data_IF_682997518593
#
_entry.id   IF_682997518593
#
_cell.length_a   1.000
_cell.length_b   1.000
_cell.length_c   1.000
_cell.angle_alpha   90.00
_cell.angle_beta   90.00
_cell.angle_gamma   90.00
#
_symmetry.space_group_name_H-M   'P 1'
#
loop_
_entity.id
_entity.type
_entity.pdbx_description
1 polymer ?
#
# COMPACT_ATOMS: atom_id res chain seq x y z
N UNK A 1 8.80 8.88 -19.58
CA UNK A 1 7.45 9.59 -19.57
C UNK A 1 7.56 10.74 -18.66
N UNK A 2 7.01 11.91 -18.85
CA UNK A 2 6.65 12.82 -17.62
C UNK A 2 6.33 12.46 -16.76
N UNK A 3 6.50 12.65 -15.76
CA UNK A 3 6.09 12.34 -14.13
C UNK A 3 4.98 12.32 -14.27
N UNK A 4 3.94 11.79 -14.13
CA UNK A 4 2.60 11.60 -13.97
C UNK A 4 1.70 12.26 -12.53
N UNK A 5 1.73 13.33 -12.30
CA UNK A 5 1.10 14.38 -10.81
C UNK A 5 -0.04 14.33 -10.41
N UNK A 6 -1.17 12.94 -11.19
CA UNK A 6 -2.22 13.28 -10.50
C UNK A 6 -3.07 11.76 -11.70
N UNK A 7 -4.02 11.38 -10.35
CA UNK A 7 -4.22 9.84 -11.27
C UNK A 7 -5.59 10.51 -12.64
N UNK A 8 -5.50 9.64 -13.71
CA UNK A 8 -6.79 9.72 -14.71
C UNK A 8 -7.20 8.46 -14.41
N UNK A 9 -9.14 8.48 -14.95
CA UNK A 9 -9.47 7.64 -14.96
C UNK A 9 -10.53 7.32 -16.28
N UNK A 10 -11.00 6.18 -16.40
CA UNK A 10 -11.94 6.17 -17.86
C UNK A 10 -13.60 6.40 -17.73
N UNK A 11 -14.00 6.04 -18.55
CA UNK A 11 -15.70 6.67 -18.36
C UNK A 11 -16.26 5.73 -16.95
N UNK A 12 -15.68 4.93 -16.65
CA UNK A 12 -16.46 4.06 -15.94
C UNK A 12 -15.54 3.94 -14.75
N UNK A 13 -14.95 5.09 -14.41
CA UNK A 13 -14.14 5.41 -12.82
C UNK A 13 -13.45 4.78 -12.36
N UNK A 14 -12.28 3.90 -13.27
CA UNK A 14 -11.33 2.87 -13.44
C UNK A 14 -10.25 3.65 -13.33
N UNK A 15 -9.24 3.18 -12.61
CA UNK A 15 -7.71 3.74 -13.07
C UNK A 15 -7.41 3.31 -14.41
N UNK A 16 -7.14 4.70 -15.34
CA UNK A 16 -6.64 4.10 -17.18
C UNK A 16 -5.33 3.33 -16.73
N UNK A 17 -4.69 2.95 -17.94
CA UNK A 17 -3.34 1.90 -17.98
C UNK A 17 -2.46 3.09 -17.58
N UNK A 18 -2.62 4.35 -18.21
CA UNK A 18 -1.38 5.27 -18.13
C UNK A 18 -0.75 5.71 -16.55
N UNK A 19 -2.14 6.07 -15.61
CA UNK A 19 -2.06 5.42 -14.11
C UNK A 19 -1.45 4.21 -13.72
N UNK A 20 -1.73 3.41 -13.81
CA UNK A 20 -1.08 1.53 -13.97
C UNK A 20 0.10 2.11 -14.21
N UNK A 21 0.31 1.96 -15.09
CA UNK A 21 2.40 2.16 -15.79
C UNK A 21 2.92 2.94 -14.97
N UNK A 22 2.11 3.96 -14.67
CA UNK A 22 2.98 5.46 -13.69
C UNK A 22 3.60 4.70 -12.21
N UNK A 23 2.76 3.84 -11.78
CA UNK A 23 2.80 3.20 -10.74
C UNK A 23 4.07 2.12 -10.76
N UNK A 24 3.44 1.33 -11.76
CA UNK A 24 4.56 0.25 -12.04
C UNK A 24 5.89 0.74 -12.53
N UNK A 25 6.31 2.07 -12.84
CA UNK A 25 7.24 2.38 -13.35
C UNK A 25 8.12 3.43 -12.20
N UNK A 26 7.45 3.78 -10.91
CA UNK A 26 7.53 5.04 -10.26
C UNK A 26 9.07 4.67 -9.85
N UNK A 27 9.59 5.64 -9.69
CA UNK A 27 11.55 6.13 -9.51
C UNK A 27 11.56 5.64 -8.07
N UNK A 28 12.54 4.71 -7.98
CA UNK A 28 13.09 4.54 -6.71
C UNK A 28 13.09 4.97 -5.79
N UNK A 29 14.32 6.18 -6.05
CA UNK A 29 14.46 7.70 -5.35
C UNK A 29 13.04 8.35 -4.41
N UNK A 30 12.10 7.98 -5.16
CA UNK A 30 10.76 8.53 -5.18
C UNK A 30 9.29 7.39 -4.31
N UNK A 31 10.11 6.29 -4.24
CA UNK A 31 9.88 5.15 -3.39
C UNK A 31 8.48 5.57 -2.27
N UNK A 32 8.42 6.61 -2.10
CA UNK A 32 7.40 7.11 -0.69
C UNK A 32 6.45 7.58 -1.27
N UNK A 33 6.40 8.67 -2.33
CA UNK A 33 5.67 9.38 -3.08
C UNK A 33 4.84 8.61 -3.99
N UNK A 34 4.50 7.53 -4.16
CA UNK A 34 3.38 6.39 -4.84
C UNK A 34 2.33 6.07 -4.01
N UNK A 35 2.49 6.21 -2.80
CA UNK A 35 1.75 6.09 -1.79
C UNK A 35 0.72 7.21 -1.76
N UNK A 36 0.60 8.19 -2.01
CA UNK A 36 -0.35 9.18 -1.82
C UNK A 36 -1.32 9.23 -2.97
N UNK A 37 0.08 9.21 -4.16
CA UNK A 37 -0.46 9.24 -5.76
C UNK A 37 -1.88 7.78 -5.35
N UNK A 38 -1.31 6.64 -5.12
CA UNK A 38 -2.39 5.36 -5.12
C UNK A 38 -3.74 5.81 -4.04
N UNK A 39 -3.46 6.48 -3.04
CA UNK A 39 -4.53 7.08 -1.97
C UNK A 39 -5.51 8.02 -3.03
N UNK A 40 -4.95 8.98 -3.79
CA UNK A 40 -5.64 9.69 -4.36
C UNK A 40 -6.35 9.37 -5.71
N UNK A 41 -5.93 7.87 -6.01
CA UNK A 41 -6.67 7.07 -7.14
C UNK A 41 -7.58 6.33 -6.82
N UNK A 42 -7.44 6.43 -5.04
CA UNK A 42 -8.34 5.04 -4.78
C UNK A 42 -9.99 5.24 -4.84
N UNK A 43 -10.98 4.41 -5.03
CA UNK A 43 -12.45 4.76 -5.37
C UNK A 43 -13.37 5.08 -4.11
N UNK A 44 -12.62 4.69 -2.63
CA UNK A 44 -13.67 5.49 -1.06
C UNK A 44 -12.35 6.05 -0.67
N UNK A 45 -12.64 7.09 0.08
CA UNK A 45 -11.74 8.21 0.39
C UNK A 45 -11.42 7.42 1.62
N UNK A 46 -11.86 6.16 2.57
CA UNK A 46 -11.56 5.44 3.74
C UNK A 46 -10.88 4.29 3.30
N UNK A 47 -10.53 4.16 2.24
CA UNK A 47 -10.11 2.92 2.02
C UNK A 47 -8.80 2.88 1.46
N UNK A 48 -8.08 4.21 1.85
CA UNK A 48 -6.42 4.43 1.53
C UNK A 48 -6.29 5.49 2.49
N UNK A 49 -5.28 4.79 3.37
CA UNK A 49 -5.14 6.11 4.19
C UNK A 49 -3.42 5.66 5.05
N UNK A 50 -2.26 6.85 4.99
CA UNK A 50 -1.48 7.27 5.85
C UNK A 50 -1.77 6.59 7.47
N UNK A 51 -1.78 5.83 8.04
CA UNK A 51 -2.92 6.01 9.44
C UNK A 51 -1.51 6.03 10.41
N UNK A 52 -0.19 6.52 10.94
CA UNK A 52 1.16 7.12 10.67
C UNK A 52 1.58 7.21 9.87
N UNK A 53 3.02 8.15 10.04
CA UNK A 53 3.78 8.40 9.23
C UNK A 53 4.91 6.91 8.57
N UNK A 54 4.45 6.66 7.74
CA UNK A 54 5.46 5.74 6.56
C UNK A 54 4.78 4.19 6.78
N UNK A 55 3.06 4.31 7.35
CA UNK A 55 2.54 3.30 7.80
C UNK A 55 1.02 3.46 6.83
N UNK A 56 1.04 3.01 5.28
CA UNK A 56 0.00 2.76 4.96
C UNK A 56 -0.79 1.82 4.68
N UNK A 57 -2.07 2.20 4.59
CA UNK A 57 -3.57 0.95 4.51
C UNK A 57 -4.10 0.82 4.02
N UNK A 58 -4.37 0.02 2.84
CA UNK A 58 -5.31 -0.04 1.88
C UNK A 58 -6.11 -1.70 1.84
N UNK A 59 -7.92 -1.07 1.86
CA UNK A 59 -8.41 -1.76 1.65
C UNK A 59 -9.34 -1.87 0.65
N UNK A 60 -9.47 -3.06 -0.39
CA UNK A 60 -9.60 -2.73 -1.57
C UNK A 60 -11.33 -3.04 -1.94
N UNK A 61 -12.03 -2.98 -0.82
CA UNK A 61 -13.59 -3.38 -0.69
C UNK A 61 -14.06 -4.56 -2.08
N UNK A 62 -13.48 -4.75 -2.22
CA UNK A 62 -13.65 -6.11 -3.64
C UNK A 62 -13.82 -5.46 -4.88
N UNK A 63 -13.08 -3.90 -5.16
CA UNK A 63 -13.60 -3.36 -6.32
C UNK A 63 -12.83 -3.20 -6.67
N UNK A 64 -12.28 -4.21 -8.40
CA UNK A 64 -11.23 -4.63 -9.10
C UNK A 64 -10.44 -3.04 -9.00
N UNK A 65 -10.49 -1.69 -9.51
CA UNK A 65 -9.69 -0.68 -9.98
C UNK A 65 -8.59 -0.55 -8.39
N UNK A 66 -9.41 -0.76 -7.36
CA UNK A 66 -7.94 -0.89 -6.36
C UNK A 66 -7.44 -1.85 -6.36
N UNK A 67 -7.40 -2.85 -6.20
CA UNK A 67 -6.82 -4.18 -6.79
C UNK A 67 -5.86 -3.94 -8.01
N UNK A 68 -6.09 -3.24 -8.85
CA UNK A 68 -5.48 -3.18 -10.17
C UNK A 68 -3.99 -2.19 -9.77
N UNK A 69 -4.73 -1.41 -8.79
CA UNK A 69 -3.42 -0.61 -8.23
C UNK A 69 -2.53 -0.56 -7.47
N UNK A 70 -3.35 -1.77 -6.07
CA UNK A 70 -2.34 -2.85 -5.88
C UNK A 70 -1.24 -3.84 -6.75
N UNK A 71 -1.84 -4.25 -7.82
CA UNK A 71 -1.27 -5.00 -8.24
C UNK A 71 -0.26 -4.30 -9.09
N UNK A 72 -0.27 -2.89 -9.87
CA UNK A 72 0.78 -2.51 -10.15
C UNK A 72 1.70 -1.96 -9.50
N UNK A 73 1.37 -1.54 -7.97
CA UNK A 73 2.47 -1.24 -6.77
C UNK A 73 3.35 -2.82 -6.26
N UNK A 74 2.52 -3.97 -6.70
CA UNK A 74 3.42 -5.21 -6.34
C UNK A 74 4.13 -5.69 -7.56
N UNK A 75 3.83 -5.37 -9.13
CA UNK A 75 4.88 -5.52 -10.00
C UNK A 75 5.91 -4.27 -9.99
N UNK A 76 6.23 -3.18 -9.20
CA UNK A 76 7.09 -2.55 -8.80
C UNK A 76 7.99 -3.15 -7.93
N UNK A 77 7.23 -3.96 -7.31
CA UNK A 77 8.06 -4.30 -5.38
C UNK A 77 9.12 -5.21 -5.60
N UNK A 78 9.42 -5.33 -6.94
CA UNK A 78 10.53 -6.85 -7.08
C UNK A 78 11.95 -5.82 -6.81
N UNK A 79 11.82 -4.38 -6.84
CA UNK A 79 12.95 -3.64 -6.42
C UNK A 79 13.05 -2.84 -4.98
N UNK A 80 11.56 -2.86 -3.93
CA UNK A 80 12.13 -2.49 -3.46
C UNK A 80 11.60 -3.82 -1.96
N UNK A 81 12.81 -3.25 -0.58
CA UNK A 81 12.46 -4.20 0.86
C UNK A 81 11.47 -3.08 1.46
N UNK A 82 9.90 -3.35 1.24
CA UNK A 82 8.69 -2.78 1.77
C UNK A 82 8.43 -4.13 2.56
N UNK A 83 8.25 -3.95 3.59
CA UNK A 83 7.40 -4.97 4.79
C UNK A 83 5.61 -4.62 4.70
N UNK A 84 5.13 -5.76 3.87
CA UNK A 84 4.00 -6.39 4.01
C UNK A 84 3.00 -7.13 4.57
N UNK A 85 1.55 -6.62 4.82
CA UNK A 85 0.85 -7.65 5.53
C UNK A 85 -0.85 -7.83 4.44
N UNK A 86 -0.30 -8.60 3.63
CA UNK A 86 -1.65 -9.06 2.73
C UNK A 86 -3.02 -10.07 3.83
N UNK A 87 -4.12 -9.27 4.00
CA UNK A 87 -5.37 -10.14 4.39
C UNK A 87 -6.06 -10.17 3.63
N UNK A 88 -6.33 -10.54 2.50
CA UNK A 88 -7.66 -10.66 1.66
C UNK A 88 -7.33 -8.88 0.83
N UNK A 89 -8.43 -8.39 0.87
CA UNK A 89 -8.64 -7.42 0.80
C UNK A 89 -7.80 -6.19 1.17
N UNK A 90 -7.90 -6.56 2.51
CA UNK A 90 -6.54 -5.78 3.25
C UNK A 90 -4.86 -5.45 3.43
N UNK A 91 -4.34 -4.60 2.48
CA UNK A 91 -2.44 -5.15 2.83
C UNK A 91 -2.50 -3.56 3.87
N UNK A 92 -1.48 -3.33 4.08
CA UNK A 92 -0.76 -2.91 5.41
C UNK A 92 0.73 -2.17 4.64
N UNK A 93 1.48 -1.51 4.40
CA UNK A 93 2.59 -1.41 3.63
C UNK A 93 3.68 -0.12 4.77
N UNK A 94 4.46 -1.37 5.35
CA UNK A 94 5.17 -0.17 6.27
C UNK A 94 6.67 0.34 5.25
N UNK A 95 7.20 2.21 5.24
CA UNK A 95 8.10 2.73 4.18
C UNK A 95 9.06 2.65 4.87
N UNK A 96 8.47 3.30 6.13
CA UNK A 96 9.95 4.07 6.80
C UNK A 96 10.44 2.89 7.90
N UNK A 97 11.78 2.98 8.45
CA UNK A 97 12.12 2.15 9.39
C UNK A 97 11.46 2.10 10.91
N UNK A 98 10.65 3.28 11.25
CA UNK A 98 9.86 3.10 12.50
C UNK A 98 9.00 2.52 11.78
N UNK A 99 8.12 2.76 10.85
CA UNK A 99 7.01 1.95 10.27
C UNK A 99 7.19 0.37 10.53
N UNK A 100 8.63 -0.11 9.63
CA UNK A 100 8.83 -1.35 9.58
C UNK A 100 8.34 -2.12 11.36
N UNK A 101 9.69 -1.46 12.48
CA UNK A 101 9.80 -1.96 13.24
C UNK A 101 7.92 -1.64 14.31
N UNK A 102 7.22 -1.15 14.01
CA UNK A 102 5.94 -1.25 14.45
C UNK A 102 5.05 -2.47 14.05
N UNK A 103 5.29 -2.54 12.36
CA UNK A 103 5.05 -3.67 11.85
C UNK A 103 5.32 -5.11 12.60
N UNK A 104 6.75 -5.13 13.01
CA UNK A 104 7.51 -6.30 13.13
C UNK A 104 6.87 -6.73 15.04
N UNK A 105 6.43 -5.96 15.36
CA UNK A 105 6.49 -5.17 16.85
C UNK A 105 4.67 -6.07 17.23
N UNK A 106 4.15 -5.99 15.96
CA UNK A 106 2.70 -5.98 16.29
C UNK A 106 2.32 -7.80 15.50
N UNK A 107 3.13 -8.03 14.69
CA UNK A 107 3.71 -9.42 14.26
C UNK A 107 4.16 -10.27 15.58
N UNK A 108 4.79 -9.76 16.58
CA UNK A 108 5.34 -10.34 17.10
C UNK A 108 4.15 -10.91 18.33
N UNK A 109 3.29 -9.37 18.52
CA UNK A 109 2.21 -9.45 19.33
C UNK A 109 1.40 -10.41 19.21
N UNK A 110 1.28 -10.60 17.85
CA UNK A 110 -0.38 -11.37 17.48
C UNK A 110 0.56 -12.62 17.28
N UNK A 111 1.94 -13.16 16.99
CA UNK A 111 1.82 -14.49 17.16
C UNK A 111 2.39 -14.96 18.54
N UNK A 112 2.80 -14.12 19.64
CA UNK A 112 2.77 -14.41 20.79
C UNK A 112 1.39 -14.52 21.62
N UNK A 113 0.47 -13.59 21.36
CA UNK A 113 -1.49 -14.28 21.58
C UNK A 113 -1.65 -15.47 20.66
N UNK A 114 -1.36 -15.89 19.70
CA UNK A 114 -1.99 -16.97 18.73
C UNK A 114 -1.33 -18.11 19.80
N UNK A 115 0.14 -18.18 19.69
CA UNK A 115 0.89 -18.80 20.53
C UNK A 115 0.37 -19.22 22.54
N UNK A 116 -0.23 -18.75 22.78
CA UNK A 116 -1.17 -18.50 24.10
C UNK A 116 0.14 -17.67 25.01
N UNK A 117 1.43 -17.66 24.48
CA UNK A 117 2.98 -16.66 25.22
C UNK A 117 1.97 -15.35 26.28
N UNK A 118 1.97 -15.30 27.47
CA UNK A 118 1.82 -13.93 28.40
C UNK A 118 2.55 -13.28 27.64
N UNK A 119 2.05 -11.55 27.54
CA UNK A 119 1.98 -10.33 27.29
C UNK A 119 3.59 -10.17 27.69
N UNK A 120 5.23 -10.10 27.35
CA UNK A 120 6.32 -9.41 27.82
C UNK A 120 6.07 -8.23 28.82
N UNK A 121 6.13 -8.35 29.58
CA UNK A 121 6.35 -7.55 31.16
C UNK A 121 7.73 -6.71 30.53
#
# INVERSE_FOLDING_TARGET
MPKMTEPTFDRDGYPTEETLEAIKQWPWEERTAVFPFIASAWHWDDGAKETRPGLWVFATGGWSGNESLIDALRANMCHYRFRSLLLGSLSVWAVTDAAKQDVEAMESRIVDWAWGKPPCS
#
